data_IF_787029637823
#
_entry.id   IF_787029637823
#
_cell.length_a   1.000
_cell.length_b   1.000
_cell.length_c   1.000
_cell.angle_alpha   90.00
_cell.angle_beta   90.00
_cell.angle_gamma   90.00
#
_symmetry.space_group_name_H-M   'P 1'
#
loop_
_entity.id
_entity.type
_entity.pdbx_description
1 polymer ?
#
# COMPACT_ATOMS: atom_id res chain seq x y z
N UNK A 1 -35.25 -4.12 -31.15
CA UNK A 1 -36.82 -3.66 -31.43
C UNK A 1 -37.87 -4.37 -31.32
N UNK A 2 -37.85 -6.10 -31.19
CA UNK A 2 -39.28 -6.54 -31.18
C UNK A 2 -39.26 -6.66 -29.35
N UNK A 3 -38.50 -6.39 -28.50
CA UNK A 3 -38.86 -6.48 -27.13
C UNK A 3 -39.60 -5.63 -27.05
N UNK A 4 -39.50 -4.16 -27.41
CA UNK A 4 -40.21 -3.57 -26.82
C UNK A 4 -41.58 -3.36 -27.15
N UNK A 5 -41.88 -3.83 -28.39
CA UNK A 5 -43.29 -4.03 -28.89
C UNK A 5 -44.27 -4.69 -28.01
N UNK A 6 -43.61 -6.24 -28.06
CA UNK A 6 -43.97 -6.99 -26.50
C UNK A 6 -44.66 -6.63 -25.69
N UNK A 7 -43.37 -5.52 -25.19
CA UNK A 7 -43.89 -4.46 -23.90
C UNK A 7 -45.05 -4.18 -24.18
N UNK A 8 -45.26 -3.24 -25.20
CA UNK A 8 -46.54 -2.34 -25.47
C UNK A 8 -45.60 -0.79 -25.14
N UNK A 9 -44.37 -0.86 -25.00
CA UNK A 9 -43.19 0.59 -24.68
C UNK A 9 -42.50 1.07 -25.90
N UNK A 10 -42.27 2.20 -25.89
CA UNK A 10 -41.38 3.25 -26.71
C UNK A 10 -40.12 2.49 -26.80
N UNK A 11 -39.32 2.89 -27.56
CA UNK A 11 -37.91 2.73 -27.62
C UNK A 11 -36.79 3.49 -26.81
N UNK A 12 -37.71 4.38 -26.69
CA UNK A 12 -36.98 5.75 -25.59
C UNK A 12 -37.32 5.76 -23.82
N UNK A 13 -38.26 4.41 -23.97
CA UNK A 13 -38.53 4.92 -22.78
C UNK A 13 -37.80 4.33 -21.21
N UNK A 14 -37.81 5.01 -20.13
CA UNK A 14 -36.84 4.91 -18.74
C UNK A 14 -36.96 3.53 -18.20
N UNK A 15 -36.38 2.82 -18.17
CA UNK A 15 -36.18 1.80 -17.28
C UNK A 15 -37.46 1.55 -16.46
N UNK A 16 -37.89 2.09 -15.30
CA UNK A 16 -39.01 2.66 -14.64
C UNK A 16 -40.05 2.24 -15.24
N UNK A 17 -40.61 2.97 -16.24
CA UNK A 17 -41.74 2.68 -17.51
C UNK A 17 -41.98 1.39 -18.00
N UNK A 18 -40.56 0.65 -18.09
CA UNK A 18 -40.59 -0.45 -19.00
C UNK A 18 -40.81 -1.54 -18.08
N UNK A 19 -40.71 -1.34 -16.54
CA UNK A 19 -40.56 -1.68 -15.35
C UNK A 19 -42.78 -1.82 -14.63
N UNK A 20 -42.60 -1.07 -15.00
CA UNK A 20 -44.29 -0.59 -14.55
C UNK A 20 -45.18 -1.25 -15.93
N UNK A 21 -44.84 -1.27 -17.33
CA UNK A 21 -45.44 -2.23 -18.41
C UNK A 21 -45.41 -3.60 -18.15
N UNK A 22 -44.45 -4.18 -17.70
CA UNK A 22 -44.18 -5.41 -17.33
C UNK A 22 -44.66 -6.02 -16.47
N UNK A 23 -45.21 -5.20 -15.32
CA UNK A 23 -45.85 -5.85 -13.98
C UNK A 23 -46.98 -5.68 -14.28
N UNK A 24 -47.95 -4.98 -15.13
CA UNK A 24 -48.67 -4.43 -15.98
C UNK A 24 -49.48 -5.54 -16.50
N UNK A 25 -48.70 -6.06 -17.56
CA UNK A 25 -48.36 -7.53 -18.34
C UNK A 25 -48.90 -8.68 -17.70
N UNK A 26 -47.64 -9.00 -16.53
CA UNK A 26 -47.64 -10.07 -16.04
C UNK A 26 -48.97 -10.08 -15.22
N UNK A 27 -49.45 -8.97 -14.33
CA UNK A 27 -51.21 -9.77 -13.71
C UNK A 27 -51.90 -9.81 -14.57
N UNK A 28 -52.02 -9.70 -15.98
CA UNK A 28 -52.84 -9.62 -17.09
C UNK A 28 -52.76 -11.65 -17.86
N UNK A 29 -51.58 -11.64 -17.79
CA UNK A 29 -51.37 -12.71 -18.75
C UNK A 29 -50.58 -14.17 -17.46
N UNK A 30 -50.23 -13.99 -16.90
CA UNK A 30 -49.73 -14.94 -15.30
C UNK A 30 -51.22 -16.02 -15.58
N UNK A 31 -50.55 -17.26 -15.68
CA UNK A 31 -51.69 -18.77 -15.62
C UNK A 31 -52.93 -18.37 -14.11
N UNK A 32 -52.31 -18.07 -13.16
CA UNK A 32 -53.25 -18.10 -12.06
C UNK A 32 -53.89 -17.07 -12.06
N UNK A 33 -53.81 -15.51 -12.91
CA UNK A 33 -54.67 -14.36 -12.44
C UNK A 33 -55.99 -14.53 -12.94
N UNK A 34 -56.53 -15.38 -13.38
CA UNK A 34 -58.15 -15.66 -13.97
C UNK A 34 -58.68 -14.91 -14.78
N UNK A 35 -57.27 -14.22 -15.62
CA UNK A 35 -58.19 -13.43 -16.74
C UNK A 35 -58.34 -14.28 -17.57
N UNK A 36 -59.18 -13.62 -18.55
CA UNK A 36 -59.24 -14.66 -19.91
C UNK A 36 -58.08 -14.24 -20.85
N UNK A 37 -57.38 -13.56 -20.70
CA UNK A 37 -56.27 -13.54 -21.83
C UNK A 37 -54.71 -14.21 -20.95
N UNK A 38 -54.73 -15.16 -20.21
CA UNK A 38 -54.00 -15.81 -19.60
C UNK A 38 -53.69 -16.88 -19.79
N UNK A 39 -52.39 -16.50 -20.64
CA UNK A 39 -51.52 -18.03 -21.60
C UNK A 39 -50.15 -18.11 -20.90
N UNK A 40 -49.84 -19.44 -20.71
CA UNK A 40 -48.07 -19.41 -20.31
C UNK A 40 -47.45 -18.97 -21.31
N UNK A 41 -47.75 -19.40 -22.59
CA UNK A 41 -46.52 -19.17 -23.48
C UNK A 41 -46.47 -17.83 -23.85
N UNK A 42 -47.73 -16.97 -23.58
CA UNK A 42 -47.30 -15.74 -24.00
C UNK A 42 -46.88 -14.98 -22.81
N UNK A 43 -46.76 -15.41 -21.52
CA UNK A 43 -46.09 -14.91 -20.48
C UNK A 43 -44.89 -15.45 -20.59
N UNK A 44 -44.44 -16.44 -21.09
CA UNK A 44 -42.64 -16.45 -21.33
C UNK A 44 -41.76 -15.53 -22.38
N UNK A 45 -42.82 -15.30 -23.10
CA UNK A 45 -42.60 -14.20 -24.40
C UNK A 45 -42.16 -12.83 -24.02
N UNK A 46 -42.95 -12.58 -23.20
CA UNK A 46 -43.08 -11.11 -22.46
C UNK A 46 -42.27 -10.95 -20.85
N UNK A 47 -41.27 -12.26 -20.33
CA UNK A 47 -40.22 -12.28 -19.58
C UNK A 47 -39.36 -12.21 -20.18
N UNK A 48 -38.80 -13.24 -20.99
CA UNK A 48 -37.62 -12.96 -22.20
C UNK A 48 -37.56 -12.13 -22.70
N UNK A 49 -38.44 -11.11 -22.86
CA UNK A 49 -38.23 -9.83 -23.62
C UNK A 49 -38.05 -8.63 -22.29
N UNK A 50 -38.36 -8.54 -21.52
CA UNK A 50 -37.97 -8.30 -20.20
C UNK A 50 -36.73 -7.99 -20.15
N UNK A 51 -36.43 -9.65 -19.59
CA UNK A 51 -34.94 -9.94 -18.95
C UNK A 51 -33.90 -9.15 -19.98
N UNK A 52 -34.27 -9.22 -21.74
CA UNK A 52 -33.44 -8.99 -22.63
C UNK A 52 -33.52 -7.24 -22.09
N UNK A 53 -34.57 -6.41 -22.25
CA UNK A 53 -34.21 -4.97 -21.59
C UNK A 53 -33.17 -4.29 -20.47
N UNK A 54 -33.72 -5.77 -19.70
CA UNK A 54 -32.87 -5.06 -17.85
C UNK A 54 -31.59 -5.43 -18.48
N UNK A 55 -31.02 -6.55 -19.09
CA UNK A 55 -29.68 -6.53 -19.59
C UNK A 55 -28.91 -5.81 -19.99
N UNK A 56 -29.94 -4.71 -21.26
CA UNK A 56 -29.40 -3.44 -22.29
C UNK A 56 -28.98 -2.88 -21.48
N UNK A 57 -30.36 -1.82 -20.42
CA UNK A 57 -30.28 -1.19 -19.74
C UNK A 57 -29.29 -1.45 -18.31
N UNK A 58 -28.82 -2.66 -17.96
CA UNK A 58 -27.27 -2.63 -17.16
C UNK A 58 -26.23 -2.54 -17.79
N UNK A 59 -26.15 -2.93 -19.00
CA UNK A 59 -24.67 -2.48 -19.81
C UNK A 59 -24.71 -1.15 -20.06
N UNK A 60 -25.90 -0.21 -20.29
CA UNK A 60 -25.83 0.97 -20.66
C UNK A 60 -25.16 1.86 -19.73
N UNK A 61 -25.60 1.56 -18.54
CA UNK A 61 -25.14 1.70 -17.27
C UNK A 61 -23.60 1.72 -16.69
N UNK A 62 -22.93 0.51 -17.58
CA UNK A 62 -21.59 -0.15 -16.92
C UNK A 62 -20.57 0.78 -18.51
N UNK A 63 -21.13 1.79 -19.33
CA UNK A 63 -20.79 2.57 -19.84
C UNK A 63 -20.16 1.79 -21.20
N UNK A 64 -20.63 0.68 -21.16
CA UNK A 64 -19.78 -0.32 -22.61
C UNK A 64 -20.47 -0.10 -23.53
N UNK A 65 -20.26 0.96 -24.07
CA UNK A 65 -20.50 0.97 -25.78
C UNK A 65 -19.89 0.10 -26.88
N UNK A 66 -21.19 -0.99 -26.67
CA UNK A 66 -20.50 -1.99 -27.64
C UNK A 66 -20.59 -1.50 -29.09
N UNK A 67 -19.69 -1.08 -29.56
CA UNK A 67 -19.11 -0.41 -31.39
C UNK A 67 -19.33 -2.19 -31.58
N UNK A 68 -20.32 -2.55 -32.55
CA UNK A 68 -20.95 -3.49 -33.18
C UNK A 68 -20.52 -3.78 -34.41
N UNK A 69 -19.13 -3.09 -34.68
CA UNK A 69 -18.39 -3.42 -35.57
C UNK A 69 -16.79 -2.82 -35.84
N UNK A 70 -16.32 -3.85 -34.40
CA UNK A 70 -14.55 -4.01 -34.51
C UNK A 70 -14.65 -5.48 -34.56
N UNK A 71 -14.43 -5.35 -35.78
CA UNK A 71 -13.67 -6.94 -35.60
C UNK A 71 -12.55 -7.43 -34.78
N UNK A 72 -12.43 -8.38 -34.23
CA UNK A 72 -11.49 -8.92 -33.06
C UNK A 72 -9.78 -8.88 -33.62
N UNK A 73 -9.68 -7.19 -33.28
CA UNK A 73 -8.14 -7.05 -33.37
C UNK A 73 -7.49 -7.88 -32.66
N UNK A 74 -7.18 -9.17 -32.94
CA UNK A 74 -6.23 -9.93 -32.54
C UNK A 74 -4.81 -8.86 -33.60
N UNK A 75 -4.85 -8.52 -32.21
CA UNK A 75 -3.42 -7.28 -32.32
C UNK A 75 -2.12 -8.87 -32.80
N UNK A 76 -1.76 -9.20 -33.19
CA UNK A 76 0.08 -9.84 -33.73
C UNK A 76 0.55 -8.98 -33.28
N UNK A 77 0.74 -9.17 -31.74
CA UNK A 77 1.73 -8.56 -31.38
C UNK A 77 2.41 -9.62 -31.00
N UNK A 78 3.40 -9.40 -32.08
CA UNK A 78 4.90 -10.39 -31.69
C UNK A 78 5.72 -9.69 -30.89
N UNK A 79 5.66 -9.56 -29.32
CA UNK A 79 6.37 -9.45 -28.37
C UNK A 79 6.82 -10.93 -28.13
N UNK A 80 8.08 -11.24 -27.67
CA UNK A 80 8.50 -12.17 -26.82
C UNK A 80 7.46 -12.44 -25.26
N UNK A 81 6.48 -12.81 -24.87
CA UNK A 81 6.13 -12.77 -23.39
C UNK A 81 7.59 -12.53 -22.84
N UNK A 82 7.72 -11.89 -22.27
CA UNK A 82 8.87 -11.76 -20.87
C UNK A 82 8.85 -13.39 -20.53
N UNK A 83 9.40 -13.97 -20.50
CA UNK A 83 10.22 -15.25 -20.11
C UNK A 83 9.53 -15.86 -19.09
N UNK A 84 9.60 -14.88 -18.20
CA UNK A 84 9.57 -14.93 -16.78
C UNK A 84 8.05 -14.61 -16.04
N UNK A 85 7.35 -15.41 -17.26
CA UNK A 85 5.71 -15.07 -15.99
C UNK A 85 5.52 -16.09 -15.17
N UNK A 86 6.54 -15.91 -13.79
CA UNK A 86 6.07 -16.52 -12.61
C UNK A 86 4.26 -16.96 -12.23
N UNK A 87 3.52 -18.09 -12.83
CA UNK A 87 2.45 -18.13 -12.28
C UNK A 87 2.53 -17.62 -10.28
N UNK A 88 1.70 -16.77 -10.21
CA UNK A 88 1.45 -16.85 -8.66
C UNK A 88 1.19 -18.34 -7.81
N UNK A 89 2.56 -18.66 -7.37
CA UNK A 89 2.45 -20.26 -6.92
C UNK A 89 1.53 -19.54 -5.32
N UNK A 90 0.22 -20.32 -5.20
CA UNK A 90 -0.54 -19.45 -3.75
C UNK A 90 0.12 -21.15 -2.85
N UNK A 91 1.18 -21.46 -3.15
CA UNK A 91 1.78 -22.36 -2.05
C UNK A 91 0.73 -23.71 -2.26
N UNK A 92 -0.12 -23.46 -3.17
CA UNK A 92 -0.81 -24.95 -3.44
C UNK A 92 -1.88 -25.25 -2.50
N UNK A 93 -2.22 -23.24 -1.80
CA UNK A 93 -3.21 -22.94 -1.09
C UNK A 93 -4.17 -22.81 -1.95
N UNK A 94 -5.90 -23.46 -1.72
CA UNK A 94 -6.86 -22.65 -1.84
C UNK A 94 -7.30 -23.42 -3.55
N UNK A 95 -8.61 -23.94 -3.93
CA UNK A 95 -9.31 -24.65 -4.32
C UNK A 95 -10.05 -23.69 -5.61
N UNK A 96 -10.38 -24.08 -6.71
CA UNK A 96 -11.59 -23.94 -7.88
C UNK A 96 -10.25 -22.74 -8.96
N UNK A 97 -11.45 -21.86 -9.03
CA UNK A 97 -10.88 -20.91 -10.15
C UNK A 97 -9.57 -19.89 -10.03
N UNK A 98 -8.62 -19.44 -10.74
CA UNK A 98 -7.87 -18.73 -10.53
C UNK A 98 -7.81 -17.18 -9.57
N UNK A 99 -9.43 -16.72 -10.09
CA UNK A 99 -9.82 -15.68 -9.08
C UNK A 99 -9.96 -16.28 -7.53
N UNK A 100 -10.78 -17.18 -7.38
CA UNK A 100 -10.97 -17.72 -6.44
C UNK A 100 -10.03 -18.02 -5.10
N UNK A 101 -9.03 -18.80 -6.15
CA UNK A 101 -7.33 -18.86 -5.37
C UNK A 101 -6.76 -17.88 -4.94
N UNK A 102 -7.17 -17.29 -5.25
CA UNK A 102 -6.19 -15.27 -5.15
C UNK A 102 -6.17 -15.21 -3.88
N UNK A 103 -8.44 -15.13 -4.34
CA UNK A 103 -9.05 -14.35 -3.05
C UNK A 103 -8.91 -15.30 -1.68
N UNK A 104 -8.52 -16.52 -1.79
CA UNK A 104 -8.78 -17.55 -0.31
C UNK A 104 -6.94 -16.96 -0.16
N UNK A 105 -6.10 -16.83 -1.42
CA UNK A 105 -4.58 -16.83 -0.79
C UNK A 105 -4.15 -15.41 -0.08
N UNK A 106 -5.10 -14.94 -0.45
CA UNK A 106 -5.21 -12.91 0.04
C UNK A 106 -5.45 -13.52 1.60
N UNK A 107 -6.45 -14.02 1.95
CA UNK A 107 -7.16 -14.69 3.24
C UNK A 107 -6.42 -15.45 3.94
N UNK A 108 -5.29 -16.17 3.72
CA UNK A 108 -4.30 -17.40 4.20
C UNK A 108 -3.39 -16.23 4.24
N UNK A 109 -3.14 -15.23 3.69
CA UNK A 109 -1.58 -14.62 4.24
C UNK A 109 -1.85 -13.46 5.04
N UNK A 110 -3.22 -12.53 4.95
CA UNK A 110 -3.55 -11.73 5.68
C UNK A 110 -3.04 -12.86 7.43
N UNK A 111 -3.77 -13.53 7.54
CA UNK A 111 -3.93 -14.52 8.55
C UNK A 111 -2.91 -14.97 8.98
N UNK A 112 -1.57 -14.88 7.99
CA UNK A 112 -0.37 -15.92 8.51
C UNK A 112 0.90 -14.08 8.83
N UNK A 113 0.00 -13.21 8.50
CA UNK A 113 0.75 -11.67 8.78
C UNK A 113 0.38 -11.23 9.94
N UNK A 114 -0.43 -11.44 10.95
CA UNK A 114 -1.28 -11.52 12.16
C UNK A 114 -0.58 -12.11 12.66
N UNK A 115 -0.28 -13.49 11.98
CA UNK A 115 0.73 -14.52 13.71
C UNK A 115 1.91 -14.17 13.37
N UNK A 116 2.73 -13.79 12.44
CA UNK A 116 4.49 -13.28 12.65
C UNK A 116 4.10 -12.24 13.59
N UNK A 117 3.20 -10.73 13.30
CA UNK A 117 3.43 -9.99 14.25
C UNK A 117 2.87 -10.21 15.69
N UNK A 118 2.23 -11.48 15.95
CA UNK A 118 2.12 -11.75 17.27
C UNK A 118 3.08 -12.19 17.97
N UNK A 119 4.05 -13.39 17.10
CA UNK A 119 5.03 -13.47 17.16
C UNK A 119 6.00 -12.97 17.54
N UNK A 120 6.25 -12.10 16.92
CA UNK A 120 7.35 -10.86 16.99
C UNK A 120 7.01 -10.29 18.27
N UNK A 121 5.69 -9.86 18.50
CA UNK A 121 5.34 -9.27 19.81
C UNK A 121 6.10 -10.27 21.22
N UNK A 122 5.20 -11.69 21.14
CA UNK A 122 5.57 -12.71 21.85
C UNK A 122 7.65 -12.91 22.18
N UNK A 123 7.88 -12.96 21.15
CA UNK A 123 9.07 -12.93 21.19
C UNK A 123 10.01 -11.79 21.94
N UNK A 124 9.62 -9.85 21.11
CA UNK A 124 9.71 -8.50 22.25
C UNK A 124 9.33 -8.79 23.52
N UNK A 125 8.29 -9.46 23.92
CA UNK A 125 8.08 -9.74 25.42
C UNK A 125 8.92 -10.68 26.38
N UNK A 126 9.14 -12.15 25.74
CA UNK A 126 10.33 -12.69 26.27
C UNK A 126 11.36 -12.05 26.20
N UNK A 127 11.94 -11.11 25.05
CA UNK A 127 13.34 -10.74 25.51
C UNK A 127 13.38 -9.50 26.67
N UNK A 128 12.42 -9.17 26.83
CA UNK A 128 12.34 -7.85 27.70
C UNK A 128 12.23 -8.93 29.13
N UNK A 129 12.06 -9.90 29.72
CA UNK A 129 11.96 -10.45 31.05
C UNK A 129 13.53 -11.03 31.19
N UNK A 130 14.35 -11.04 30.08
CA UNK A 130 16.15 -11.25 30.58
C UNK A 130 16.95 -9.78 30.50
N UNK A 131 16.24 -8.88 30.04
CA UNK A 131 16.77 -7.59 30.30
C UNK A 131 16.55 -6.62 31.44
N UNK A 132 16.67 -6.61 32.26
CA UNK A 132 16.50 -5.83 33.44
C UNK A 132 17.34 -4.40 33.14
N UNK A 133 16.29 -3.17 33.26
CA UNK A 133 16.81 -2.05 33.20
C UNK A 133 17.08 -0.98 32.10
N UNK A 134 16.69 -0.04 31.34
CA UNK A 134 16.22 1.27 31.86
C UNK A 134 15.35 1.70 31.00
N UNK A 135 13.82 1.39 31.28
CA UNK A 135 12.42 1.72 31.03
C UNK A 135 12.12 3.85 30.54
N UNK A 136 13.09 4.45 29.51
CA UNK A 136 12.60 5.83 29.52
C UNK A 136 11.39 6.06 30.10
N UNK A 137 10.65 6.85 29.94
CA UNK A 137 9.11 7.65 30.49
C UNK A 137 8.05 7.48 29.10
N UNK A 138 8.65 6.71 28.32
CA UNK A 138 7.64 6.88 26.65
C UNK A 138 6.93 5.93 26.85
N UNK A 139 6.82 4.92 27.77
CA UNK A 139 6.11 3.45 27.60
C UNK A 139 4.98 3.03 29.10
N UNK A 140 4.75 3.94 29.65
CA UNK A 140 3.92 3.90 30.60
C UNK A 140 2.01 4.32 29.65
N UNK A 141 1.76 3.87 28.69
CA UNK A 141 0.38 4.14 27.68
C UNK A 141 -0.30 2.52 27.80
N UNK A 142 0.20 1.32 27.75
CA UNK A 142 -0.22 0.18 27.80
C UNK A 142 -0.34 -1.14 28.47
N UNK A 143 -0.98 -0.46 29.91
CA UNK A 143 -1.04 -2.00 30.80
C UNK A 143 -2.48 -1.82 30.86
N UNK A 144 -2.91 -2.75 30.23
CA UNK A 144 -4.18 -3.54 30.18
C UNK A 144 -5.07 -3.75 31.38
N UNK A 145 -5.72 -2.73 31.84
CA UNK A 145 -6.81 -2.07 32.27
C UNK A 145 -8.07 -1.31 31.94
N UNK A 146 -9.40 -1.91 31.78
CA UNK A 146 -10.64 -1.28 31.76
C UNK A 146 -10.38 0.03 30.40
N UNK A 147 -10.04 -0.42 28.97
CA UNK A 147 -10.00 0.78 28.09
C UNK A 147 -11.67 0.60 26.97
N UNK A 148 -12.47 -0.30 27.35
CA UNK A 148 -13.99 0.02 26.67
C UNK A 148 -15.40 0.80 26.80
N UNK A 149 -14.40 1.71 27.81
CA UNK A 149 -15.35 2.70 28.31
C UNK A 149 -15.27 3.84 27.33
N UNK A 150 -14.54 4.51 27.73
CA UNK A 150 -14.09 6.02 27.03
C UNK A 150 -14.21 5.41 25.65
N UNK A 151 -13.48 4.74 24.67
CA UNK A 151 -13.53 4.43 23.06
C UNK A 151 -14.78 3.71 22.74
N UNK A 152 -15.35 3.35 23.87
CA UNK A 152 -17.35 3.07 23.64
C UNK A 152 -17.91 4.56 23.44
N UNK A 153 -17.43 4.99 24.78
CA UNK A 153 -18.34 6.49 24.56
C UNK A 153 -18.08 7.59 23.40
N UNK A 154 -16.64 7.24 23.02
CA UNK A 154 -16.35 8.35 22.13
C UNK A 154 -17.04 7.84 20.57
N UNK A 155 -17.05 6.28 20.32
CA UNK A 155 -17.75 5.94 19.32
C UNK A 155 -19.43 6.46 19.12
N UNK A 156 -20.33 6.28 20.46
CA UNK A 156 -21.44 6.02 20.27
C UNK A 156 -21.66 7.98 20.04
N UNK A 157 -20.84 8.66 20.34
CA UNK A 157 -20.67 10.20 20.23
C UNK A 157 -20.40 10.55 19.31
N UNK A 158 -19.76 9.92 18.01
CA UNK A 158 -19.35 10.12 16.80
C UNK A 158 -20.62 9.53 15.69
N UNK A 159 -20.96 8.46 16.55
CA UNK A 159 -22.34 7.83 15.62
C UNK A 159 -23.41 8.92 15.50
N UNK A 160 -23.39 9.71 16.67
CA UNK A 160 -24.59 10.35 17.25
C UNK A 160 -24.46 12.17 16.51
N UNK A 161 -22.89 12.07 16.61
CA UNK A 161 -22.85 13.37 15.65
C UNK A 161 -22.80 13.09 14.28
N UNK A 162 -22.58 11.78 13.85
CA UNK A 162 -23.05 11.78 12.31
C UNK A 162 -24.70 11.37 11.96
N UNK A 163 -25.15 11.11 12.96
CA UNK A 163 -26.69 10.73 12.82
C UNK A 163 -27.12 12.31 12.73
N UNK A 164 -26.99 13.45 13.65
CA UNK A 164 -26.86 14.99 13.37
C UNK A 164 -26.62 15.26 12.51
N UNK A 165 -25.92 15.09 11.30
CA UNK A 165 -25.42 15.38 10.37
C UNK A 165 -24.06 16.51 10.89
N UNK A 166 -23.64 16.63 11.92
CA UNK A 166 -22.80 17.57 11.92
C UNK A 166 -21.13 17.48 11.07
N UNK A 167 -20.76 16.43 10.48
CA UNK A 167 -19.87 16.09 9.81
C UNK A 167 -20.01 16.51 7.92
N UNK A 168 -21.66 16.98 7.77
CA UNK A 168 -21.98 17.54 6.27
C UNK A 168 -21.98 18.54 5.66
N UNK A 169 -21.27 19.25 6.89
CA UNK A 169 -20.45 20.64 6.38
C UNK A 169 -18.84 20.51 6.60
N UNK A 170 -18.26 19.55 6.88
CA UNK A 170 -16.85 19.78 6.04
C UNK A 170 -16.24 19.96 5.08
N UNK A 171 -15.13 20.94 4.84
CA UNK A 171 -14.72 20.52 3.53
C UNK A 171 -13.95 19.29 2.91
N UNK A 172 -14.37 18.75 2.33
CA UNK A 172 -14.67 17.59 1.14
C UNK A 172 -15.47 16.78 1.88
N UNK A 173 -16.94 16.64 2.48
CA UNK A 173 -17.60 15.90 2.58
C UNK A 173 -18.06 15.34 0.94
N UNK A 174 -18.32 14.28 0.99
CA UNK A 174 -18.71 13.57 -0.33
C UNK A 174 -18.03 13.44 -1.31
N UNK A 175 -16.63 14.43 -0.95
CA UNK A 175 -15.45 14.32 -2.63
C UNK A 175 -14.83 13.31 -2.68
N UNK A 176 -14.50 12.51 -3.13
CA UNK A 176 -13.31 11.09 -3.28
C UNK A 176 -12.72 11.51 -2.84
N UNK A 177 -11.85 10.19 -1.79
CA UNK A 177 -10.60 10.53 -0.90
C UNK A 177 -9.58 11.58 -2.30
N UNK A 178 -8.66 12.64 -2.19
CA UNK A 178 -7.88 12.89 -3.03
C UNK A 178 -7.32 11.70 -3.32
N UNK A 179 -7.22 11.49 -4.90
CA UNK A 179 -6.13 10.45 -5.92
C UNK A 179 -4.78 10.65 -5.26
N UNK A 180 -4.30 10.52 -4.50
CA UNK A 180 -2.76 10.37 -4.02
C UNK A 180 -1.92 9.91 -5.31
N UNK A 181 -2.15 10.50 -6.18
CA UNK A 181 -1.27 10.35 -7.38
C UNK A 181 0.56 9.69 -6.92
N UNK A 182 0.57 10.11 -6.28
CA UNK A 182 1.80 9.79 -4.98
C UNK A 182 1.77 8.64 -5.47
N UNK A 183 0.80 7.62 -5.49
CA UNK A 183 1.21 6.20 -5.64
C UNK A 183 2.77 5.96 -7.03
N UNK A 184 3.46 5.70 -6.77
CA UNK A 184 4.30 5.06 -7.22
C UNK A 184 4.24 4.21 -8.19
N UNK A 185 3.70 3.51 -9.60
CA UNK A 185 3.14 3.13 -10.19
C UNK A 185 4.26 1.61 -10.24
N UNK A 186 5.69 1.85 -10.09
CA UNK A 186 6.57 0.90 -9.80
C UNK A 186 6.57 0.17 -8.04
N UNK A 187 5.61 0.34 -7.54
CA UNK A 187 4.72 -0.37 -6.11
C UNK A 187 4.13 -0.53 -5.88
N UNK A 188 3.98 -2.50 -5.48
CA UNK A 188 2.81 -2.49 -5.45
C UNK A 188 1.82 -2.12 -4.24
N UNK A 189 0.34 -2.01 -4.62
CA UNK A 189 -0.29 -1.26 -3.66
C UNK A 189 -0.29 -2.13 -2.09
N UNK A 190 -0.22 -3.05 -1.49
CA UNK A 190 0.49 -3.64 -0.49
C UNK A 190 1.18 -3.10 0.02
N UNK A 191 2.87 -2.88 -0.31
CA UNK A 191 3.94 -2.30 -0.20
C UNK A 191 3.70 -0.68 -0.22
N UNK A 192 3.11 -0.11 -1.03
CA UNK A 192 3.11 1.22 -0.67
C UNK A 192 1.66 1.33 0.80
N UNK A 193 0.80 1.15 0.62
CA UNK A 193 -0.17 0.75 2.33
C UNK A 193 0.58 0.87 3.67
N UNK A 194 1.58 -0.55 3.21
CA UNK A 194 2.38 -0.54 4.41
C UNK A 194 3.62 0.91 4.84
N UNK A 195 4.24 1.22 3.86
CA UNK A 195 5.18 2.18 4.45
C UNK A 195 3.88 3.84 4.58
N UNK A 196 3.02 3.72 3.94
CA UNK A 196 1.62 4.92 4.06
C UNK A 196 1.56 4.30 5.91
N UNK A 197 1.45 3.46 6.55
CA UNK A 197 0.74 2.90 7.54
C UNK A 197 1.93 3.26 8.77
N UNK A 198 3.16 2.60 8.06
CA UNK A 198 4.40 2.93 8.92
C UNK A 198 4.50 4.25 9.19
N UNK A 199 4.76 5.32 8.37
CA UNK A 199 4.96 6.82 7.70
C UNK A 199 3.87 7.39 9.21
N UNK A 200 2.42 6.86 8.90
CA UNK A 200 1.37 7.88 9.63
C UNK A 200 1.47 7.29 11.36
N UNK A 201 1.76 6.29 11.29
CA UNK A 201 2.25 5.88 13.08
C UNK A 201 3.07 6.64 13.32
N UNK A 202 4.71 6.77 12.41
CA UNK A 202 5.86 7.75 12.88
C UNK A 202 6.65 6.46 13.18
N UNK A 203 6.50 5.10 12.89
CA UNK A 203 7.83 4.02 12.71
C UNK A 203 8.51 4.19 11.42
N UNK A 204 9.89 3.62 12.15
CA UNK A 204 10.62 3.64 10.67
C UNK A 204 11.49 2.73 11.15
N UNK A 205 11.96 1.63 10.06
CA UNK A 205 12.48 0.67 10.08
C UNK A 205 14.00 0.52 10.54
N UNK A 206 14.67 -0.50 11.51
CA UNK A 206 16.44 -0.01 12.03
C UNK A 206 17.14 0.43 10.89
N UNK A 207 16.99 0.24 9.81
CA UNK A 207 17.93 0.31 8.82
C UNK A 207 17.67 1.53 8.33
N UNK A 208 16.86 2.12 8.16
CA UNK A 208 16.83 3.69 7.76
C UNK A 208 17.34 4.61 9.16
N UNK A 209 16.56 4.33 10.26
CA UNK A 209 17.38 5.00 11.52
C UNK A 209 19.15 5.18 11.05
N UNK A 210 19.59 3.45 11.00
CA UNK A 210 21.14 3.32 11.34
C UNK A 210 21.98 4.18 9.92
N UNK A 211 21.53 4.48 8.82
CA UNK A 211 21.86 4.87 7.66
C UNK A 211 21.81 6.54 7.94
N UNK A 212 20.68 6.81 8.57
CA UNK A 212 20.50 8.05 9.19
C UNK A 212 21.80 8.80 9.69
N UNK A 213 22.19 8.06 11.07
CA UNK A 213 23.29 7.54 12.09
C UNK A 213 24.56 7.38 11.37
N UNK A 214 24.69 6.76 10.61
CA UNK A 214 25.97 6.76 9.87
C UNK A 214 26.42 8.19 9.00
N UNK A 215 24.98 8.94 8.41
CA UNK A 215 25.61 9.48 7.66
C UNK A 215 26.14 10.80 8.73
N UNK A 216 25.14 11.23 9.66
CA UNK A 216 25.80 11.74 10.69
C UNK A 216 27.01 12.22 11.16
N UNK A 217 27.53 10.63 11.43
CA UNK A 217 28.96 10.30 12.19
C UNK A 217 29.67 10.39 10.99
N UNK A 218 29.57 10.26 9.63
CA UNK A 218 30.92 10.68 9.14
C UNK A 218 30.79 11.70 8.56
N UNK A 219 29.37 12.35 8.18
CA UNK A 219 29.31 14.40 8.51
C UNK A 219 30.56 14.58 10.06
N UNK A 220 30.22 14.68 11.23
CA UNK A 220 30.76 14.91 12.24
C UNK A 220 32.17 14.67 11.85
N UNK A 221 32.50 13.49 11.64
CA UNK A 221 34.25 12.97 11.54
C UNK A 221 34.55 13.71 10.08
N UNK A 222 33.82 14.21 9.17
CA UNK A 222 34.49 15.23 8.14
C UNK A 222 34.75 16.62 8.78
N UNK A 223 33.87 17.00 9.76
CA UNK A 223 34.58 18.07 10.21
C UNK A 223 35.20 18.32 11.18
N UNK A 224 35.48 17.38 12.04
CA UNK A 224 36.59 16.87 12.81
C UNK A 224 37.68 17.17 11.98
N UNK A 225 38.04 16.21 10.79
CA UNK A 225 38.97 16.26 10.37
C UNK A 225 39.42 17.62 9.65
N UNK A 226 38.09 18.25 8.71
CA UNK A 226 38.48 19.15 8.56
C UNK A 226 38.73 20.59 9.27
N UNK A 227 38.32 21.12 10.73
CA UNK A 227 39.12 21.41 11.85
C UNK A 227 40.43 21.45 12.33
N UNK A 228 40.68 20.00 12.28
CA UNK A 228 41.86 20.04 12.13
C UNK A 228 43.13 20.22 11.29
N UNK A 229 42.63 19.88 10.06
CA UNK A 229 43.57 20.19 8.64
C UNK A 229 43.20 21.53 8.47
N UNK A 230 42.45 22.78 8.77
CA UNK A 230 42.32 23.95 9.08
C UNK A 230 43.70 25.10 10.11
N UNK A 231 44.37 24.22 10.98
CA UNK A 231 45.28 24.52 12.26
C UNK A 231 46.60 24.21 11.56
N UNK A 232 47.08 23.38 10.06
CA UNK A 232 47.76 23.23 9.54
C UNK A 232 48.03 24.35 8.20
N UNK A 233 49.08 24.36 8.04
CA UNK A 233 49.33 25.15 7.08
C UNK A 233 48.91 25.09 5.36
N UNK A 234 49.11 25.87 4.50
CA UNK A 234 49.02 26.06 3.50
C UNK A 234 49.76 24.63 2.34
N UNK A 235 49.25 24.13 1.66
CA UNK A 235 50.28 23.21 1.12
C UNK A 235 51.36 23.45 -0.02
N UNK A 236 52.32 22.74 0.16
CA UNK A 236 53.19 21.54 1.13
C UNK A 236 52.82 21.89 2.19
N UNK A 237 52.79 20.49 3.01
CA UNK A 237 52.59 20.26 4.38
C UNK A 237 54.49 20.35 4.85
N UNK A 238 54.77 21.04 5.81
CA UNK A 238 56.15 20.18 6.44
C UNK A 238 55.93 19.22 7.02
N UNK A 239 57.42 18.36 6.64
CA UNK A 239 57.51 17.02 7.30
C UNK A 239 57.26 16.79 8.66
N UNK A 240 56.88 17.95 9.82
CA UNK A 240 56.36 17.99 10.93
C UNK A 240 55.15 17.96 11.24
N UNK A 241 53.87 18.74 10.20
CA UNK A 241 52.99 18.81 9.92
C UNK A 241 52.83 17.46 9.15
N UNK A 242 53.01 17.40 8.63
CA UNK A 242 52.34 15.95 8.45
C UNK A 242 52.92 14.74 8.95
N UNK A 243 53.34 14.41 9.67
CA UNK A 243 53.64 13.94 11.36
C UNK A 243 52.78 14.09 12.11
N UNK A 244 52.39 15.00 12.47
CA UNK A 244 51.26 15.74 13.63
C UNK A 244 49.89 15.59 12.42
N UNK A 245 49.24 15.07 10.94
CA UNK A 245 48.50 14.57 10.67
C UNK A 245 48.40 13.12 10.94
N UNK A 246 49.22 13.22 10.91
CA UNK A 246 49.30 11.40 10.48
C UNK A 246 49.11 10.66 12.03
N UNK A 247 49.53 10.88 13.18
CA UNK A 247 49.28 11.10 14.67
C UNK A 247 47.76 11.54 15.32
N UNK A 248 47.04 12.39 13.92
CA UNK A 248 45.40 12.63 14.64
C UNK A 248 44.80 11.78 13.68
N UNK A 249 45.28 11.45 12.49
CA UNK A 249 44.54 10.18 11.56
C UNK A 249 44.61 8.81 12.52
N UNK A 250 45.60 8.56 13.13
CA UNK A 250 45.65 7.69 13.77
C UNK A 250 44.48 7.60 15.86
N UNK A 251 44.25 8.97 15.81
CA UNK A 251 43.39 9.16 17.02
C UNK A 251 41.76 8.90 16.52
N UNK A 252 41.92 9.66 14.96
CA UNK A 252 40.56 9.62 14.37
C UNK A 252 40.29 7.89 13.87
N UNK A 253 41.36 6.96 13.66
CA UNK A 253 41.37 5.65 13.17
C UNK A 253 39.79 4.92 14.68
N UNK A 254 40.11 5.17 15.67
CA UNK A 254 38.89 4.33 16.77
C UNK A 254 37.12 4.71 16.15
N UNK A 255 37.47 6.16 15.74
CA UNK A 255 35.88 6.67 15.22
C UNK A 255 35.26 5.79 14.18
N UNK A 256 36.49 5.64 13.20
CA UNK A 256 36.11 5.10 11.92
C UNK A 256 35.98 3.62 11.96
N UNK A 257 36.25 2.81 12.96
CA UNK A 257 36.30 1.60 13.25
C UNK A 257 34.66 1.50 13.78
N UNK A 258 34.36 2.44 14.61
CA UNK A 258 32.80 2.07 15.05
C UNK A 258 31.97 2.61 13.81
N UNK A 259 32.12 3.70 12.84
CA UNK A 259 31.34 3.89 12.01
C UNK A 259 31.34 2.60 11.05
N UNK A 260 32.52 2.22 10.61
CA UNK A 260 32.89 0.89 10.52
C UNK A 260 31.76 -0.53 10.35
N UNK A 261 31.77 -0.38 11.87
CA UNK A 261 31.00 -1.67 12.28
C UNK A 261 29.44 -0.76 12.08
N UNK A 262 28.98 0.08 11.81
CA UNK A 262 27.72 0.67 12.33
C UNK A 262 27.18 0.05 10.54
N UNK A 263 28.42 0.13 9.36
CA UNK A 263 28.16 0.25 8.25
C UNK A 263 28.10 -1.14 7.64
N UNK A 264 28.61 -2.16 8.80
CA UNK A 264 28.63 -3.83 8.33
C UNK A 264 27.31 -4.32 8.73
N UNK A 265 26.59 -3.49 10.49
CA UNK A 265 25.56 -3.88 10.52
C UNK A 265 24.26 -3.22 9.53
N UNK A 266 24.21 -2.07 8.71
CA UNK A 266 23.69 -1.69 7.76
C UNK A 266 23.48 -2.78 6.56
N UNK A 267 24.64 -2.98 6.12
CA UNK A 267 25.11 -4.11 5.42
C UNK A 267 23.98 -5.24 5.37
N UNK A 268 24.04 -5.91 6.55
CA UNK A 268 23.36 -7.04 6.96
C UNK A 268 22.08 -6.91 6.75
N UNK A 269 21.17 -5.73 7.40
CA UNK A 269 19.95 -5.86 7.51
C UNK A 269 19.49 -4.69 6.22
N UNK A 270 20.00 -4.30 5.74
CA UNK A 270 19.39 -3.79 4.78
C UNK A 270 18.86 -4.65 3.37
N UNK A 271 17.21 -4.84 3.32
CA UNK A 271 16.60 -5.39 2.26
C UNK A 271 17.28 -5.66 0.67
N UNK A 272 17.77 -4.39 0.14
CA UNK A 272 18.43 -4.18 -0.90
C UNK A 272 19.76 -4.07 -1.18
N UNK A 273 20.24 -4.74 -2.08
CA UNK A 273 21.88 -5.17 -2.05
C UNK A 273 22.33 -3.54 -2.62
N UNK A 274 21.73 -3.26 -3.65
CA UNK A 274 22.50 -1.76 -4.31
C UNK A 274 21.92 -0.65 -3.60
N UNK A 275 21.86 -1.19 -2.13
CA UNK A 275 21.84 0.41 -0.66
C UNK A 275 22.64 -0.06 -0.32
N UNK A 276 23.36 -1.11 -0.06
CA UNK A 276 24.73 -1.60 0.93
C UNK A 276 25.84 -0.11 0.84
N UNK A 277 26.39 -0.30 1.66
CA UNK A 277 27.51 0.98 2.07
C UNK A 277 28.97 0.27 2.39
N UNK A 278 29.63 1.03 1.22
CA UNK A 278 31.32 0.69 1.15
C UNK A 278 32.05 1.27 2.82
N UNK A 279 32.64 0.31 3.73
CA UNK A 279 33.34 1.04 4.30
C UNK A 279 34.06 2.26 4.53
N UNK A 280 34.60 2.73 5.23
CA UNK A 280 34.87 4.32 5.45
C UNK A 280 36.85 3.94 5.49
N UNK A 281 37.63 4.97 4.54
CA UNK A 281 38.73 4.69 4.57
C UNK A 281 39.41 5.90 5.20
N UNK A 282 39.93 6.11 6.03
CA UNK A 282 40.75 7.00 6.38
C UNK A 282 41.23 7.93 6.05
N UNK A 283 42.21 7.44 5.12
CA UNK A 283 43.18 8.02 3.92
C UNK A 283 42.72 8.94 3.08
N UNK A 284 41.60 7.92 2.43
CA UNK A 284 41.06 8.22 1.39
C UNK A 284 39.91 9.88 1.65
N UNK A 285 39.34 9.86 3.00
CA UNK A 285 39.05 10.75 3.31
C UNK A 285 39.46 11.68 3.24
N UNK A 286 40.91 11.66 4.17
CA UNK A 286 41.82 12.67 4.53
C UNK A 286 42.67 13.26 2.79
N UNK A 287 42.70 12.61 1.71
CA UNK A 287 43.10 13.04 0.65
C UNK A 287 41.86 13.85 -0.34
N UNK A 288 40.68 13.46 0.00
CA UNK A 288 39.56 14.28 -0.45
C UNK A 288 39.20 15.62 0.21
N UNK A 289 39.72 15.84 1.79
CA UNK A 289 40.10 17.21 2.42
C UNK A 289 41.18 17.70 1.52
N UNK A 290 42.16 17.41 1.57
CA UNK A 290 43.32 17.98 0.93
C UNK A 290 43.10 18.44 -0.04
N UNK A 291 42.38 17.91 -1.35
CA UNK A 291 42.29 18.56 -2.19
C UNK A 291 40.98 20.07 -2.30
N UNK A 292 40.44 19.83 -1.60
CA UNK A 292 39.13 20.55 -1.31
C UNK A 292 39.71 22.02 -0.69
N UNK A 293 40.96 22.21 -0.19
CA UNK A 293 41.48 23.64 0.16
C UNK A 293 42.59 24.04 -0.40
#
# INVERSE_FOLDING_TARGET
MKCYRLLGVNEQSDQNTVRQAYLTLVKKLHPDSGHPEASAERFQEVDSAFRILQEKFAKARRGIVEDLREEVKVYDIKHTAPQHRQYLSFDGIGYGTPAQRQKQYQTVRAAKAQERVLEHRLSKAQATETAVMKKGDYFKKHEIKTKYGYDRVVEDLIQEAISRGDFSNLSGFGKPLPDHQSQNPYVDFTTHKMNKIMLDNGFTPEWITLHKDIRQAVDALKEDLRRLRAKLGPLPLSVREEQQWEKWLEQQQEEATKINKMIDKFNLIVPMMNKQMVQLSLERVGNELSVLL
#
